data_IF_702735839642
#
_entry.id   IF_702735839642
#
_cell.length_a   1.000
_cell.length_b   1.000
_cell.length_c   1.000
_cell.angle_alpha   90.00
_cell.angle_beta   90.00
_cell.angle_gamma   90.00
#
_symmetry.space_group_name_H-M   'P 1'
#
loop_
_entity.id
_entity.type
_entity.pdbx_description
1 polymer ?
#
# COMPACT_ATOMS: atom_id res chain seq x y z
N UNK A 1 -2.15 10.94 17.90
CA UNK A 1 -2.24 11.59 17.22
C UNK A 1 -3.23 11.17 15.80
N UNK A 2 -4.38 11.56 15.82
CA UNK A 2 -4.85 10.91 14.33
C UNK A 2 -5.34 11.64 13.31
N UNK A 3 -5.58 10.75 12.05
CA UNK A 3 -5.84 11.67 10.62
C UNK A 3 -6.75 12.86 10.84
N UNK A 4 -7.13 13.57 10.08
CA UNK A 4 -8.24 14.32 9.86
C UNK A 4 -8.93 13.72 9.12
N UNK A 5 -10.53 13.97 8.90
CA UNK A 5 -11.59 13.50 8.29
C UNK A 5 -11.65 13.95 7.11
N UNK A 6 -11.25 14.54 6.67
CA UNK A 6 -10.84 14.92 5.24
C UNK A 6 -9.20 14.04 4.41
N UNK A 7 -8.97 14.06 5.27
CA UNK A 7 -7.14 13.09 5.15
C UNK A 7 -7.62 11.60 4.73
N UNK A 8 -8.47 11.20 5.82
CA UNK A 8 -9.07 9.54 5.58
C UNK A 8 -10.06 9.36 4.11
N UNK A 9 -10.97 10.45 3.72
CA UNK A 9 -11.66 10.39 2.80
C UNK A 9 -10.81 10.52 1.55
N UNK A 10 -9.39 11.31 1.40
CA UNK A 10 -8.86 11.48 0.44
C UNK A 10 -7.91 10.11 0.43
N UNK A 11 -7.14 9.48 1.37
CA UNK A 11 -6.70 8.54 1.42
C UNK A 11 -7.59 6.98 0.91
N UNK A 12 -9.24 7.15 1.02
CA UNK A 12 -9.99 6.03 0.57
C UNK A 12 -9.99 6.25 -0.64
N UNK A 13 -10.54 7.77 -0.98
CA UNK A 13 -10.20 7.67 -2.71
C UNK A 13 -9.22 7.25 -3.33
N UNK A 14 -8.13 7.33 -3.06
CA UNK A 14 -6.90 7.38 -3.53
C UNK A 14 -6.55 5.60 -3.42
N UNK A 15 -7.16 5.20 -2.56
CA UNK A 15 -6.50 3.74 -2.66
C UNK A 15 -7.46 2.63 -3.11
N UNK A 16 -8.90 3.77 -3.42
CA UNK A 16 -9.74 2.67 -4.26
C UNK A 16 -9.53 2.46 -5.47
N UNK A 17 -8.93 3.91 -5.98
CA UNK A 17 -8.47 3.79 -7.63
C UNK A 17 -8.00 2.38 -8.64
N UNK A 18 -6.78 2.00 -7.57
CA UNK A 18 -5.89 0.87 -8.00
C UNK A 18 -6.72 -0.28 -7.80
N UNK A 19 -7.96 -0.13 -6.62
CA UNK A 19 -8.58 -1.43 -6.80
C UNK A 19 -9.63 -1.61 -7.45
N UNK A 20 -10.20 -0.43 -8.38
CA UNK A 20 -11.27 -0.45 -9.28
C UNK A 20 -11.01 -0.96 -10.42
N UNK A 21 -9.12 -0.50 -10.35
CA UNK A 21 -8.43 -1.08 -11.99
C UNK A 21 -7.92 -2.13 -11.92
N UNK A 22 -7.72 -2.73 -10.36
CA UNK A 22 -7.81 -4.47 -10.68
C UNK A 22 -8.91 -5.06 -11.63
N UNK A 23 -10.15 -4.80 -11.54
CA UNK A 23 -11.39 -5.30 -11.98
C UNK A 23 -11.52 -5.78 -13.24
N UNK A 24 -10.32 -4.30 -13.77
CA UNK A 24 -10.50 -4.54 -15.44
C UNK A 24 -9.20 -5.23 -15.32
N UNK A 25 -8.57 -6.18 -14.70
CA UNK A 25 -7.34 -6.21 -15.27
C UNK A 25 -6.91 -7.96 -15.98
N UNK A 26 -5.86 -8.04 -16.41
CA UNK A 26 -5.99 -9.57 -17.12
C UNK A 26 -6.03 -11.07 -16.05
N UNK A 27 -6.98 -11.45 -16.00
CA UNK A 27 -7.10 -12.43 -15.39
C UNK A 27 -6.78 -13.71 -16.04
N UNK A 28 -5.57 -13.71 -15.18
CA UNK A 28 -4.70 -15.36 -15.36
C UNK A 28 -5.07 -16.40 -15.94
N UNK A 29 -5.26 -16.98 -16.97
CA UNK A 29 -6.01 -18.05 -17.76
C UNK A 29 -6.14 -19.18 -17.03
N UNK A 30 -6.27 -19.30 -15.77
CA UNK A 30 -5.57 -20.72 -14.31
C UNK A 30 -7.23 -20.21 -13.89
N UNK A 31 -7.16 -19.19 -13.77
CA UNK A 31 -8.64 -18.26 -13.26
C UNK A 31 -10.04 -18.65 -13.84
N UNK A 32 -10.21 -18.78 -15.33
CA UNK A 32 -10.95 -18.73 -15.97
C UNK A 32 -11.52 -20.37 -16.46
N UNK A 33 -10.66 -21.57 -16.08
CA UNK A 33 -10.63 -22.77 -16.23
C UNK A 33 -11.67 -23.45 -14.96
N UNK A 34 -11.98 -23.13 -14.10
CA UNK A 34 -13.03 -23.77 -13.22
C UNK A 34 -13.41 -22.85 -12.22
N UNK A 35 -14.74 -23.10 -12.36
CA UNK A 35 -16.26 -22.07 -11.32
C UNK A 35 -14.87 -22.21 -9.68
N UNK A 36 -14.57 -20.96 -9.11
CA UNK A 36 -13.74 -20.76 -7.73
C UNK A 36 -15.13 -20.94 -7.00
N UNK A 37 -14.82 -21.80 -6.23
CA UNK A 37 -15.92 -21.80 -4.84
C UNK A 37 -14.98 -20.76 -3.71
N UNK A 38 -15.98 -19.82 -3.05
CA UNK A 38 -15.10 -18.94 -1.96
C UNK A 38 -14.78 -19.81 -0.99
N UNK A 39 -13.11 -19.76 -0.81
CA UNK A 39 -12.55 -20.16 0.15
C UNK A 39 -12.58 -19.08 1.11
N UNK A 40 -13.01 -19.59 2.47
CA UNK A 40 -13.04 -18.28 3.16
C UNK A 40 -11.83 -18.95 4.18
N UNK A 41 -11.06 -19.92 4.25
CA UNK A 41 -10.37 -20.45 4.91
C UNK A 41 -8.75 -19.73 3.84
N UNK A 42 -8.83 -19.93 2.97
CA UNK A 42 -7.85 -19.11 1.91
C UNK A 42 -7.57 -17.83 2.34
N UNK A 43 -9.02 -16.65 2.54
CA UNK A 43 -8.90 -15.37 2.62
C UNK A 43 -8.35 -15.01 4.27
N UNK A 44 -8.77 -16.11 5.22
CA UNK A 44 -8.42 -15.99 6.58
C UNK A 44 -6.98 -16.19 6.81
N UNK A 45 -6.06 -16.98 6.16
CA UNK A 45 -4.65 -16.87 6.24
C UNK A 45 -4.13 -16.12 5.00
N UNK A 46 -4.83 -15.21 4.11
CA UNK A 46 -4.38 -14.19 3.30
C UNK A 46 -4.33 -12.89 4.24
N UNK A 47 -5.74 -12.59 4.83
CA UNK A 47 -5.41 -11.33 6.11
C UNK A 47 -4.63 -11.52 7.20
N UNK A 48 -4.44 -12.78 7.96
CA UNK A 48 -3.61 -12.95 8.66
C UNK A 48 -2.16 -12.52 8.51
N UNK A 49 -1.71 -13.10 7.27
CA UNK A 49 -0.77 -13.31 7.17
C UNK A 49 -0.31 -11.70 6.29
N UNK A 50 -0.39 -11.17 5.49
CA UNK A 50 -0.35 -10.01 4.91
C UNK A 50 -0.97 -8.44 5.81
N UNK A 51 -2.01 -9.07 6.86
CA UNK A 51 -2.35 -7.74 7.88
C UNK A 51 -1.35 -7.84 8.97
N UNK A 52 -0.83 -8.92 9.24
CA UNK A 52 0.28 -8.97 10.19
C UNK A 52 1.81 -8.39 9.59
N UNK A 53 1.98 -8.33 7.94
CA UNK A 53 2.85 -7.58 7.57
C UNK A 53 2.53 -5.98 8.01
N UNK A 54 1.78 -5.74 7.50
CA UNK A 54 1.16 -4.54 7.95
C UNK A 54 1.31 -3.77 8.93
N UNK A 55 0.86 -4.60 9.91
CA UNK A 55 0.73 -3.77 11.26
C UNK A 55 2.45 -3.62 11.53
N UNK A 56 3.07 -4.74 11.61
CA UNK A 56 4.73 -4.47 11.87
C UNK A 56 5.19 -3.65 11.01
N UNK A 57 5.13 -2.64 10.16
CA UNK A 57 5.54 -1.64 9.24
C UNK A 57 4.94 -0.72 9.54
N UNK A 58 3.38 -0.35 9.97
CA UNK A 58 2.65 0.55 10.66
C UNK A 58 3.43 0.82 12.00
N UNK A 59 3.78 -0.12 13.38
CA UNK A 59 4.46 0.00 14.30
C UNK A 59 5.80 0.48 13.71
N UNK A 60 6.24 0.34 12.61
CA UNK A 60 8.03 0.85 12.58
C UNK A 60 7.88 1.60 11.97
N UNK A 61 6.57 2.50 11.00
CA UNK A 61 6.80 4.11 10.18
C UNK A 61 6.58 4.52 12.06
N UNK A 62 5.33 4.31 12.34
CA UNK A 62 5.31 5.09 13.95
C UNK A 62 6.30 5.30 14.84
N UNK A 63 7.21 4.13 15.43
CA UNK A 63 8.79 4.19 15.82
C UNK A 63 9.52 5.17 15.55
N UNK A 64 9.77 5.21 13.84
CA UNK A 64 10.84 6.28 13.43
C UNK A 64 10.30 7.61 13.06
N UNK A 65 9.27 7.84 13.08
CA UNK A 65 8.51 9.38 13.14
C UNK A 65 8.38 9.71 14.06
N UNK A 66 8.19 8.95 15.40
CA UNK A 66 8.07 9.47 16.85
C UNK A 66 9.35 9.66 17.29
N UNK A 67 10.29 8.42 17.42
CA UNK A 67 11.72 8.56 18.06
C UNK A 67 12.81 8.70 17.77
N UNK A 68 12.92 8.49 15.99
CA UNK A 68 14.08 8.81 15.16
C UNK A 68 13.88 10.13 14.89
N UNK A 69 12.70 10.67 14.31
CA UNK A 69 12.21 11.92 13.46
C UNK A 69 11.57 12.89 14.26
N UNK A 70 11.39 12.68 15.96
CA UNK A 70 10.78 13.33 16.51
C UNK A 70 9.62 14.36 15.59
N UNK A 71 8.72 13.58 15.05
CA UNK A 71 8.07 14.48 14.54
C UNK A 71 6.92 15.06 15.46
N UNK A 72 6.45 16.07 14.82
CA UNK A 72 5.33 17.00 15.65
C UNK A 72 3.96 16.30 14.91
N UNK A 73 2.98 17.02 15.27
CA UNK A 73 1.07 16.46 15.23
C UNK A 73 1.28 16.20 13.67
N UNK A 74 1.47 17.54 12.85
CA UNK A 74 1.01 17.64 11.26
C UNK A 74 2.07 17.04 10.89
N UNK A 75 3.66 17.12 10.77
CA UNK A 75 4.51 16.07 10.15
C UNK A 75 3.86 14.40 10.37
N UNK A 76 3.71 14.39 11.50
CA UNK A 76 2.85 12.92 11.71
C UNK A 76 2.02 12.24 10.77
N UNK A 77 0.78 12.98 10.47
CA UNK A 77 -0.05 13.32 9.90
C UNK A 77 -0.11 13.09 8.48
N UNK A 78 0.52 13.92 7.89
CA UNK A 78 1.27 14.10 6.94
C UNK A 78 2.14 12.38 5.96
N UNK A 79 3.18 11.95 6.94
CA UNK A 79 4.04 10.90 7.09
C UNK A 79 2.88 9.79 6.68
N UNK A 80 2.03 9.56 8.00
CA UNK A 80 1.35 8.80 8.22
C UNK A 80 0.08 8.56 6.60
N UNK A 81 -0.40 9.36 6.28
CA UNK A 81 -0.48 9.61 5.50
C UNK A 81 -0.34 8.47 4.00
N UNK A 82 1.29 9.67 3.91
CA UNK A 82 1.86 9.24 2.61
C UNK A 82 2.27 7.90 2.93
N UNK A 83 2.60 6.96 3.89
CA UNK A 83 2.66 5.28 4.00
C UNK A 83 1.60 4.88 3.91
N UNK A 84 0.29 5.05 4.64
CA UNK A 84 -1.03 4.30 4.17
C UNK A 84 -0.89 4.53 2.73
N UNK A 85 -1.18 5.40 2.24
CA UNK A 85 -1.74 5.37 0.53
C UNK A 85 -0.71 4.41 -0.16
N UNK A 86 0.49 4.67 0.16
CA UNK A 86 1.68 3.99 -0.92
C UNK A 86 1.62 2.10 -0.63
N UNK A 87 1.34 2.12 0.82
CA UNK A 87 1.09 0.77 1.14
C UNK A 87 -0.01 -0.06 0.46
N UNK A 88 -1.36 0.97 0.73
CA UNK A 88 -2.33 0.25 0.14
C UNK A 88 -2.42 -0.01 -1.48
N UNK A 89 -1.89 1.11 -2.06
CA UNK A 89 -1.32 0.74 -3.30
C UNK A 89 -0.80 -0.10 -3.90
N UNK A 90 0.75 -0.12 -3.18
CA UNK A 90 1.58 -1.91 -3.48
C UNK A 90 0.84 -3.12 -2.93
N UNK A 91 -0.21 -3.30 -1.49
CA UNK A 91 -0.76 -4.36 -1.64
C UNK A 91 -1.79 -5.02 -2.49
N UNK A 92 -2.48 -4.09 -3.44
CA UNK A 92 -2.74 -4.08 -4.41
C UNK A 92 -2.39 -5.29 -5.25
N UNK A 93 -1.21 -4.53 -6.20
CA UNK A 93 -0.14 -5.23 -6.82
C UNK A 93 0.40 -6.56 -6.41
N UNK A 94 0.37 -6.65 -5.13
CA UNK A 94 0.44 -8.34 -4.55
C UNK A 94 -0.39 -8.96 -4.75
N UNK A 95 -1.88 -8.28 -4.34
CA UNK A 95 -2.98 -9.26 -4.04
C UNK A 95 -3.33 -9.97 -5.74
N UNK A 96 -2.66 -9.06 -6.31
CA UNK A 96 -3.05 -9.73 -7.77
C UNK A 96 -2.62 -10.44 -8.53
N UNK A 97 -2.00 -11.14 -8.94
CA UNK A 97 -1.35 -12.22 -8.79
C UNK A 97 -0.99 -13.29 -7.83
N UNK A 98 -1.33 -14.45 -7.94
CA UNK A 98 -1.07 -15.85 -7.29
C UNK A 98 0.61 -15.99 -7.18
N UNK A 99 0.83 -15.71 -9.00
CA UNK A 99 2.36 -15.87 -9.01
C UNK A 99 3.44 -14.28 -8.97
N UNK A 100 5.02 -14.75 -8.59
CA UNK A 100 5.80 -13.97 -8.00
C UNK A 100 5.54 -12.69 -8.76
N UNK A 101 5.78 -11.22 -8.80
CA UNK A 101 5.86 -10.37 -9.48
C UNK A 101 6.68 -10.03 -10.18
N UNK A 102 7.50 -10.39 -10.33
CA UNK A 102 8.61 -10.84 -11.83
C UNK A 102 8.39 -11.39 -12.64
N UNK A 103 7.08 -12.78 -12.61
CA UNK A 103 6.70 -13.34 -13.76
C UNK A 103 5.43 -13.34 -14.34
N UNK A 104 4.69 -12.14 -13.71
CA UNK A 104 2.98 -11.90 -14.29
C UNK A 104 3.48 -10.33 -13.92
N UNK A 105 3.62 -9.44 -15.36
CA UNK A 105 3.50 -8.33 -15.81
C UNK A 105 2.33 -7.97 -15.55
N UNK A 106 2.23 -6.37 -14.36
CA UNK A 106 0.87 -5.97 -14.50
C UNK A 106 0.20 -5.25 -15.57
N UNK A 107 -1.01 -5.13 -15.96
CA UNK A 107 -1.66 -4.38 -17.11
C UNK A 107 -0.62 -3.06 -17.14
N UNK A 108 -0.97 -2.47 -18.15
CA UNK A 108 -0.91 -0.56 -17.97
C UNK A 108 -1.68 -0.15 -17.26
N UNK A 109 -2.58 -0.29 -17.32
CA UNK A 109 -3.56 0.56 -16.76
C UNK A 109 -3.97 0.61 -14.60
N UNK A 110 -3.56 -0.79 -14.34
CA UNK A 110 -2.85 -1.28 -13.18
C UNK A 110 -1.32 -0.21 -12.59
N UNK A 111 -0.56 -0.76 -13.64
CA UNK A 111 0.55 0.08 -12.79
C UNK A 111 0.26 1.58 -13.44
N UNK A 112 0.08 2.01 -14.05
CA UNK A 112 0.03 3.84 -14.49
C UNK A 112 -1.55 4.48 -13.16
N UNK A 113 -2.01 3.36 -12.47
CA UNK A 113 -3.04 3.95 -12.16
C UNK A 113 -2.29 4.12 -10.15
N UNK A 114 -1.37 2.85 -9.91
CA UNK A 114 -0.76 3.09 -8.48
C UNK A 114 0.75 4.22 -8.96
N UNK A 115 1.49 4.18 -9.87
CA UNK A 115 1.97 4.94 -10.48
C UNK A 115 1.67 7.19 -10.04
N UNK A 116 0.62 6.97 -10.28
CA UNK A 116 -0.71 8.17 -10.90
C UNK A 116 -0.69 8.15 -9.30
N UNK A 117 -1.32 7.33 -8.60
CA UNK A 117 -1.37 7.28 -7.07
C UNK A 117 -0.56 7.84 -5.93
N UNK A 118 0.74 7.28 -6.33
CA UNK A 118 2.08 7.37 -5.27
C UNK A 118 2.91 8.63 -5.61
N UNK A 119 2.69 9.00 -7.19
CA UNK A 119 3.30 10.29 -7.33
C UNK A 119 2.24 11.72 -6.99
N UNK A 120 0.93 11.39 -6.96
CA UNK A 120 -0.01 12.52 -6.36
C UNK A 120 0.03 12.61 -4.79
N UNK A 121 0.23 11.13 -4.25
CA UNK A 121 0.81 11.48 -2.68
C UNK A 121 1.50 12.05 -2.44
N UNK A 122 2.71 11.75 -3.18
CA UNK A 122 4.41 12.53 -2.56
C UNK A 122 3.85 14.10 -3.28
N UNK A 123 3.60 14.44 -4.11
CA UNK A 123 3.66 15.85 -4.82
C UNK A 123 2.78 16.62 -3.66
N UNK A 124 1.64 16.31 -3.12
CA UNK A 124 -0.06 17.08 -2.74
C UNK A 124 0.72 17.79 -1.46
N UNK A 125 1.80 17.28 -0.55
CA UNK A 125 2.45 18.62 0.55
C UNK A 125 2.87 19.26 0.15
N UNK A 126 3.51 19.55 -1.22
CA UNK A 126 4.31 20.42 -1.79
C UNK A 126 3.53 21.44 -2.82
N UNK A 127 2.21 20.98 -2.99
CA UNK A 127 1.12 21.80 -3.61
C UNK A 127 0.49 22.71 -2.84
N UNK A 128 -0.89 23.59 -3.61
CA UNK A 128 -0.71 24.70 -2.60
C UNK A 128 -2.47 23.77 -1.94
N UNK A 129 -2.85 22.62 -2.51
CA UNK A 129 -3.42 21.89 -1.94
C UNK A 129 -3.65 21.73 -0.93
N UNK A 130 -2.08 21.30 -0.37
CA UNK A 130 -1.68 20.97 1.45
C UNK A 130 -2.53 22.18 2.05
N UNK A 131 -3.17 23.47 2.24
CA UNK A 131 -3.45 24.45 3.07
C UNK A 131 -5.13 23.39 3.26
N UNK A 132 -5.84 23.07 2.62
CA UNK A 132 -7.43 22.88 3.07
C UNK A 132 -7.46 21.69 3.56
N UNK A 133 -6.02 20.91 3.16
CA UNK A 133 -6.09 19.65 3.36
C UNK A 133 -5.55 19.79 4.66
N UNK A 134 -5.01 20.40 5.25
CA UNK A 134 -3.53 20.08 6.55
C UNK A 134 -2.60 19.44 6.48
N UNK A 135 -2.36 19.35 5.53
CA UNK A 135 -0.77 18.67 5.20
C UNK A 135 0.26 19.89 5.22
N UNK A 136 1.45 19.42 5.61
CA UNK A 136 2.82 20.00 5.91
C UNK A 136 3.83 19.44 5.07
N UNK A 137 4.49 20.57 4.26
CA UNK A 137 5.89 19.80 3.68
C UNK A 137 6.76 18.71 4.63
N UNK A 138 7.08 17.45 3.60
CA UNK A 138 8.02 16.70 4.66
C UNK A 138 9.23 17.14 4.29
N UNK A 139 10.54 17.12 5.39
CA UNK A 139 11.76 17.27 5.56
C UNK A 139 11.90 16.30 4.46
N UNK A 140 13.33 16.18 3.61
CA UNK A 140 13.71 15.28 3.01
C UNK A 140 14.30 14.11 3.88
N UNK A 141 14.35 14.12 4.74
CA UNK A 141 14.98 13.02 6.07
C UNK A 141 13.57 12.51 6.15
N UNK A 142 12.35 12.15 6.27
CA UNK A 142 11.13 11.88 6.38
C UNK A 142 10.72 11.75 5.27
N UNK A 143 10.88 11.86 3.83
CA UNK A 143 10.58 11.26 2.68
C UNK A 143 11.65 9.85 2.97
N UNK A 144 13.24 9.88 3.10
CA UNK A 144 13.92 9.27 2.93
C UNK A 144 14.16 8.09 3.80
N UNK A 145 13.20 8.24 4.98
CA UNK A 145 13.09 7.40 6.14
C UNK A 145 11.34 6.18 5.39
N UNK A 146 10.63 7.11 5.15
CA UNK A 146 9.32 6.22 4.09
C UNK A 146 9.67 5.26 3.01
N UNK A 147 10.50 6.02 2.36
CA UNK A 147 10.98 5.72 0.89
C UNK A 147 11.72 4.29 1.70
N UNK A 148 12.87 3.89 2.52
CA UNK A 148 13.30 3.10 3.20
C UNK A 148 12.16 1.82 3.66
N UNK A 149 11.15 2.56 4.38
CA UNK A 149 10.41 1.39 4.83
C UNK A 149 8.93 1.42 3.85
N UNK A 150 9.21 1.71 2.56
CA UNK A 150 8.04 0.98 1.72
C UNK A 150 8.81 0.29 0.92
N UNK A 151 10.30 0.73 0.46
CA UNK A 151 11.02 -0.23 0.21
C UNK A 151 11.08 -1.83 0.82
N UNK A 152 11.43 -1.55 1.95
CA UNK A 152 11.19 -2.84 2.99
C UNK A 152 9.60 -3.53 3.14
N UNK A 153 9.01 -2.65 3.41
CA UNK A 153 7.46 -3.21 3.09
C UNK A 153 7.31 -4.05 1.49
N UNK A 154 7.73 -3.47 0.64
CA UNK A 154 7.62 -4.36 -0.61
C UNK A 154 8.25 -5.60 -0.77
N UNK A 155 9.28 -5.55 -0.56
CA UNK A 155 10.23 -7.01 -0.02
C UNK A 155 9.30 -7.65 0.93
N UNK A 156 8.99 -7.39 1.41
CA UNK A 156 8.34 -8.22 3.00
C UNK A 156 6.87 -8.94 2.55
N UNK A 157 6.15 -8.33 1.70
CA UNK A 157 5.12 -8.68 0.90
C UNK A 157 5.71 -9.70 0.12
N UNK A 158 6.49 -9.15 -0.84
CA UNK A 158 6.88 -10.57 -2.22
C UNK A 158 7.54 -11.77 -1.26
N UNK A 159 8.28 -11.36 -0.06
CA UNK A 159 8.62 -12.39 0.41
C UNK A 159 7.72 -13.20 1.21
N UNK A 160 6.51 -12.47 1.69
CA UNK A 160 5.37 -13.23 2.61
C UNK A 160 4.51 -13.74 1.48
N UNK A 161 4.26 -13.29 0.52
CA UNK A 161 3.66 -14.13 -1.11
C UNK A 161 4.17 -15.09 -1.44
N UNK A 162 5.60 -15.46 -0.96
CA UNK A 162 6.69 -16.30 -2.03
C UNK A 162 6.75 -17.37 -0.84
N UNK A 163 6.09 -17.45 0.37
CA UNK A 163 6.26 -17.81 1.91
C UNK A 163 4.55 -19.03 1.56
N UNK A 164 3.71 -17.82 1.27
CA UNK A 164 2.17 -18.14 1.39
C UNK A 164 1.90 -19.12 0.53
N UNK A 165 2.52 -18.78 -0.92
CA UNK A 165 2.23 -19.76 -2.01
C UNK A 165 2.87 -21.25 -2.16
N UNK A 166 3.98 -21.09 -1.18
CA UNK A 166 5.14 -22.61 -1.29
C UNK A 166 3.88 -22.97 0.04
N UNK A 167 3.53 -23.00 0.66
CA UNK A 167 3.19 -23.61 1.97
C UNK A 167 1.58 -23.84 1.95
N UNK A 168 0.75 -22.85 1.29
CA UNK A 168 -0.69 -22.71 1.24
C UNK A 168 -0.88 -23.03 -0.24
N UNK A 169 -0.61 -24.25 -0.87
CA UNK A 169 -0.77 -25.01 -1.90
C UNK A 169 -2.53 -25.68 -1.87
N UNK A 170 -3.28 -25.33 -2.71
CA UNK A 170 -4.26 -26.23 -2.42
C UNK A 170 -4.13 -27.59 -3.62
#
# INVERSE_FOLDING_TARGET
MNLLPKQILLTNLLTDIPEMTIAGDRVDKELIDRPRRWNIAFIRKFMLTFGLVSSIFDYLTFGVLIWFLQAGVEEFRTGWFVESVISASVIVLVVRSRRPFMRSKPSPGLLMATLAVVGLTLLLPYTPLRVPLGFVPLPASFLAALLCIVIAYVGAAEFAKKIFYRHVVY
#
